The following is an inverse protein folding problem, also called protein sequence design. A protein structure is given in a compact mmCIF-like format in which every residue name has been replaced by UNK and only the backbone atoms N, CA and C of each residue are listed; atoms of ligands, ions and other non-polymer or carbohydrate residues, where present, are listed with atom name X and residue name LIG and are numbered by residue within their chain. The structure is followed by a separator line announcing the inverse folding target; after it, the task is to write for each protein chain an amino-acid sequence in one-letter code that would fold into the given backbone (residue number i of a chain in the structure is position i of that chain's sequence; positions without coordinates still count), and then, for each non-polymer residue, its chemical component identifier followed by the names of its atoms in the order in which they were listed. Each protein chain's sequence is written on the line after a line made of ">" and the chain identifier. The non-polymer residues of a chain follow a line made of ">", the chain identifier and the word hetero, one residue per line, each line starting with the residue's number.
data_IF_528613212703
#
_entry.id   IF_528613212703
#
_cell.length_a   1.000
_cell.length_b   1.000
_cell.length_c   1.000
_cell.angle_alpha   90.00
_cell.angle_beta   90.00
_cell.angle_gamma   90.00
#
_symmetry.space_group_name_H-M   'P 1'
#
loop_
_entity.id
_entity.type
_entity.pdbx_description
1 polymer ?
#
# COMPACT_ATOMS: atom_id res chain seq x y z
N UNK A 1 6.06 -35.65 18.25
CA UNK A 1 5.29 -35.25 19.40
C UNK A 1 4.92 -33.76 19.13
N UNK A 2 5.27 -33.34 17.91
CA UNK A 2 4.43 -32.05 17.43
C UNK A 2 3.68 -32.09 16.97
N UNK A 3 2.91 -33.63 16.45
CA UNK A 3 1.26 -33.61 15.46
C UNK A 3 0.70 -33.45 17.01
N UNK A 4 0.69 -33.36 18.25
CA UNK A 4 -0.17 -33.77 18.74
C UNK A 4 -0.64 -32.24 19.65
N UNK A 5 0.53 -31.73 19.51
CA UNK A 5 0.66 -29.92 19.83
C UNK A 5 -0.29 -29.71 19.22
N UNK A 6 -0.08 -30.09 17.37
CA UNK A 6 -1.19 -29.14 16.17
C UNK A 6 -2.32 -29.56 16.76
N UNK A 7 -2.69 -31.09 16.89
CA UNK A 7 -3.88 -31.72 16.83
C UNK A 7 -5.10 -30.74 18.22
N UNK A 8 -4.11 -30.39 19.28
CA UNK A 8 -4.82 -29.94 19.96
C UNK A 8 -4.89 -27.82 19.90
N UNK A 9 -4.12 -27.68 18.85
CA UNK A 9 -4.65 -26.36 18.65
C UNK A 9 -5.40 -26.54 17.43
N UNK A 10 -6.07 -27.33 16.52
CA UNK A 10 -6.81 -27.84 15.46
C UNK A 10 -8.53 -28.09 16.45
N UNK A 11 -8.37 -28.79 17.35
CA UNK A 11 -9.33 -28.52 18.22
C UNK A 11 -9.98 -27.45 19.43
N UNK A 12 -8.86 -26.90 19.16
CA UNK A 12 -9.85 -25.11 19.66
C UNK A 12 -10.31 -24.64 19.19
N UNK A 13 -10.26 -25.04 17.65
CA UNK A 13 -10.99 -24.23 16.12
C UNK A 13 -11.97 -24.97 15.99
N UNK A 14 -12.16 -25.76 17.04
CA UNK A 14 -13.48 -27.44 16.19
C UNK A 14 -13.11 -27.88 14.74
N UNK A 15 -12.82 -26.93 13.72
CA UNK A 15 -12.51 -27.72 12.25
C UNK A 15 -11.44 -27.41 12.18
N UNK A 16 -10.68 -28.28 11.24
CA UNK A 16 -9.11 -28.08 10.31
C UNK A 16 -9.42 -26.61 9.41
N UNK A 17 -10.59 -26.65 9.10
CA UNK A 17 -11.23 -25.11 8.18
C UNK A 17 -10.82 -24.16 8.77
N UNK A 18 -11.31 -24.14 9.66
CA UNK A 18 -11.85 -22.67 10.34
C UNK A 18 -10.28 -22.29 11.27
N UNK A 19 -9.22 -23.28 11.49
CA UNK A 19 -7.46 -23.19 12.19
C UNK A 19 -6.81 -22.36 10.65
N UNK A 20 -7.02 -23.44 9.48
CA UNK A 20 -6.65 -22.74 8.09
C UNK A 20 -6.62 -21.13 7.77
N UNK A 21 -8.52 -20.88 7.76
CA UNK A 21 -8.81 -19.47 7.61
C UNK A 21 -8.02 -18.66 8.78
N UNK A 22 -7.83 -19.01 9.88
CA UNK A 22 -7.54 -18.36 11.08
C UNK A 22 -6.14 -17.56 10.55
N UNK A 23 -5.18 -18.97 10.68
CA UNK A 23 -3.59 -18.91 10.23
C UNK A 23 -3.59 -18.40 8.76
N UNK A 24 -4.47 -17.94 7.72
CA UNK A 24 -4.25 -17.60 6.52
C UNK A 24 -3.40 -18.84 5.87
N UNK A 25 -3.89 -19.98 5.31
CA UNK A 25 -2.92 -20.93 5.66
C UNK A 25 -4.21 -22.15 4.29
N UNK A 26 -3.67 -22.33 3.14
CA UNK A 26 -4.35 -23.55 2.47
C UNK A 26 -4.53 -24.84 3.82
N UNK A 27 -5.86 -24.91 3.44
CA UNK A 27 -6.27 -26.72 4.47
C UNK A 27 -5.04 -27.94 3.92
N UNK A 28 -4.74 -27.56 3.09
CA UNK A 28 -3.85 -28.80 2.78
C UNK A 28 -2.06 -28.53 3.04
N UNK A 29 -1.77 -27.81 3.42
CA UNK A 29 -0.96 -27.32 4.30
C UNK A 29 -0.93 -27.72 5.45
N UNK A 30 -1.73 -27.58 6.20
CA UNK A 30 -2.21 -27.74 7.55
C UNK A 30 -2.42 -29.32 7.74
N UNK A 31 -2.78 -30.28 6.43
CA UNK A 31 -3.22 -31.40 6.57
C UNK A 31 -1.58 -32.26 6.04
N UNK A 32 -1.04 -31.47 5.10
CA UNK A 32 0.68 -31.67 4.97
C UNK A 32 1.22 -31.35 6.57
N UNK A 33 1.24 -30.61 7.38
CA UNK A 33 1.75 -30.82 8.15
C UNK A 33 1.58 -32.18 9.59
N UNK A 34 0.31 -32.50 9.70
CA UNK A 34 0.06 -33.42 10.21
C UNK A 34 0.07 -34.55 10.09
N UNK A 35 0.17 -34.82 8.37
CA UNK A 35 -0.27 -36.39 8.02
C UNK A 35 1.45 -37.06 7.07
N UNK A 36 1.93 -35.62 6.48
CA UNK A 36 3.06 -35.48 5.51
C UNK A 36 4.31 -35.66 5.87
N UNK A 37 4.40 -35.84 7.54
CA UNK A 37 5.85 -35.55 8.03
C UNK A 37 6.45 -34.27 7.89
N UNK A 38 5.72 -33.28 6.67
CA UNK A 38 5.94 -31.51 6.90
C UNK A 38 6.63 -30.79 7.31
N UNK A 39 8.12 -30.48 8.14
CA UNK A 39 8.17 -29.59 9.69
C UNK A 39 7.02 -27.94 9.13
N UNK A 40 6.99 -28.10 10.03
CA UNK A 40 6.24 -26.55 10.53
C UNK A 40 7.04 -25.45 10.33
N UNK A 41 7.12 -24.77 9.47
CA UNK A 41 8.08 -23.27 9.37
C UNK A 41 8.10 -22.79 10.98
N UNK A 42 8.83 -21.38 11.18
CA UNK A 42 8.71 -21.44 12.23
C UNK A 42 7.78 -20.04 12.64
N UNK A 43 7.57 -19.34 11.49
CA UNK A 43 6.25 -18.59 11.61
C UNK A 43 5.12 -18.70 11.59
N UNK A 44 5.32 -19.97 11.10
CA UNK A 44 3.62 -20.66 11.62
C UNK A 44 3.35 -21.27 12.87
N UNK A 45 4.57 -21.38 13.28
CA UNK A 45 4.62 -22.22 14.69
C UNK A 45 4.19 -21.16 15.95
N UNK A 46 5.17 -19.78 15.22
CA UNK A 46 5.08 -18.95 16.29
C UNK A 46 3.50 -18.15 16.03
N UNK A 47 2.63 -18.02 14.87
CA UNK A 47 1.32 -17.44 14.66
C UNK A 47 0.19 -18.89 15.47
N UNK A 48 0.67 -19.93 15.67
CA UNK A 48 0.02 -20.84 16.03
C UNK A 48 -0.26 -20.88 17.54
N UNK A 49 0.92 -20.23 17.93
CA UNK A 49 1.34 -19.95 19.57
C UNK A 49 0.58 -18.61 20.38
N UNK A 50 0.58 -17.69 19.08
CA UNK A 50 -0.54 -16.37 19.04
C UNK A 50 -1.49 -16.76 19.48
N UNK A 51 -2.22 -17.72 17.98
CA UNK A 51 -3.87 -18.06 17.73
C UNK A 51 -3.97 -18.58 19.17
N UNK A 52 -3.40 -19.80 19.43
CA UNK A 52 -4.18 -20.22 20.69
C UNK A 52 -3.94 -19.77 21.75
N UNK A 53 -3.28 -18.99 21.84
CA UNK A 53 -3.13 -17.76 23.53
C UNK A 53 -2.02 -18.67 24.15
N UNK A 54 -1.21 -19.15 23.81
CA UNK A 54 -0.33 -20.46 24.42
C UNK A 54 -0.74 -21.34 25.12
N UNK A 55 -2.09 -21.74 24.70
CA UNK A 55 -2.19 -23.22 24.95
C UNK A 55 -1.25 -24.48 24.42
N UNK A 56 -0.35 -23.64 23.28
CA UNK A 56 0.38 -25.27 22.54
C UNK A 56 1.75 -23.88 21.95
N UNK A 57 2.70 -24.42 22.51
CA UNK A 57 3.83 -23.18 22.58
C UNK A 57 4.60 -23.78 21.05
N UNK A 58 5.04 -22.61 20.47
CA UNK A 58 5.93 -22.93 19.23
C UNK A 58 6.61 -24.14 19.23
N UNK A 59 7.40 -23.87 20.74
CA UNK A 59 8.32 -25.19 21.14
C UNK A 59 8.19 -26.19 20.73
N UNK A 60 6.91 -26.23 20.86
CA UNK A 60 6.22 -28.25 20.46
C UNK A 60 6.14 -28.17 19.19
N UNK A 61 5.88 -27.29 18.54
CA UNK A 61 5.86 -27.61 17.43
C UNK A 61 6.70 -27.46 15.97
N UNK A 62 7.81 -27.33 16.64
CA UNK A 62 9.59 -26.83 15.95
C UNK A 62 10.40 -28.13 16.52
N UNK A 63 11.52 -28.50 15.38
CA UNK A 63 12.55 -28.88 16.14
C UNK A 63 13.47 -28.67 17.16
N UNK A 64 13.75 -29.28 18.16
CA UNK A 64 14.29 -28.91 19.60
C UNK A 64 16.03 -28.06 19.12
N UNK A 65 16.33 -29.28 17.49
CA UNK A 65 17.30 -27.82 17.22
C UNK A 65 17.32 -26.67 16.62
N UNK A 66 16.39 -25.90 16.70
CA UNK A 66 16.18 -24.81 16.10
C UNK A 66 15.30 -23.85 17.80
N UNK A 67 14.71 -24.77 18.66
CA UNK A 67 14.34 -24.62 19.81
C UNK A 67 15.76 -23.77 20.96
N UNK A 68 16.80 -24.78 20.68
CA UNK A 68 18.26 -24.59 20.98
C UNK A 68 18.82 -23.36 20.18
N UNK A 69 18.43 -22.95 18.91
CA UNK A 69 19.17 -21.78 18.55
C UNK A 69 18.61 -20.54 18.61
N UNK A 70 17.45 -20.52 19.33
CA UNK A 70 17.02 -19.25 19.22
C UNK A 70 16.26 -19.46 21.07
N UNK A 71 16.86 -20.17 21.65
CA UNK A 71 16.90 -19.60 23.20
C UNK A 71 17.07 -18.52 24.04
N UNK A 72 18.03 -17.79 23.24
CA UNK A 72 17.92 -16.44 23.47
C UNK A 72 17.48 -15.37 22.89
N UNK A 73 16.36 -15.78 22.29
CA UNK A 73 16.15 -14.52 21.15
C UNK A 73 14.09 -14.63 21.78
N UNK A 74 13.56 -13.74 22.10
CA UNK A 74 12.28 -13.45 22.44
C UNK A 74 11.68 -13.01 20.99
N UNK A 75 10.59 -13.85 21.15
CA UNK A 75 9.69 -13.79 19.80
C UNK A 75 8.29 -12.84 20.61
N UNK A 76 7.98 -11.86 20.01
CA UNK A 76 6.68 -11.46 19.93
C UNK A 76 6.15 -11.05 19.18
N UNK A 77 5.27 -11.81 18.11
CA UNK A 77 4.35 -11.99 17.32
C UNK A 77 3.11 -10.52 17.29
N UNK A 78 3.25 -9.55 17.09
CA UNK A 78 2.25 -8.99 17.12
C UNK A 78 0.78 -9.60 17.04
N UNK A 79 -0.43 -9.70 17.44
CA UNK A 79 -1.35 -9.96 16.43
C UNK A 79 -1.05 -9.93 15.08
N UNK A 80 -1.80 -11.09 14.38
CA UNK A 80 -1.72 -11.51 12.92
C UNK A 80 -2.71 -10.59 12.07
N UNK A 81 -2.11 -9.11 12.00
CA UNK A 81 -2.89 -8.90 11.39
C UNK A 81 -2.42 -9.16 10.20
N UNK A 82 -3.67 -9.70 9.52
CA UNK A 82 -4.17 -9.84 7.71
C UNK A 82 -3.35 -9.01 7.72
N UNK A 83 -2.24 -9.23 6.57
CA UNK A 83 -1.48 -9.29 5.85
C UNK A 83 -1.83 -8.33 4.49
N UNK A 84 -1.47 -6.64 4.91
CA UNK A 84 -1.88 -5.71 4.69
C UNK A 84 -2.05 -5.80 2.96
N UNK A 85 -0.75 -6.30 1.77
CA UNK A 85 -0.60 -7.41 0.69
C UNK A 85 -0.82 -8.65 0.68
N UNK A 86 -0.82 -9.25 -0.20
CA UNK A 86 -0.99 -10.65 -0.23
C UNK A 86 -0.13 -10.80 -1.58
N UNK A 87 1.20 -11.34 -1.43
CA UNK A 87 1.89 -11.56 -2.82
C UNK A 87 1.46 -12.57 -3.18
N UNK A 88 1.44 -12.47 -4.49
CA UNK A 88 0.26 -13.53 -5.56
C UNK A 88 1.21 -13.56 -6.97
N UNK A 89 1.19 -14.84 -7.68
CA UNK A 89 1.89 -15.20 -8.94
C UNK A 89 0.59 -14.60 -9.73
N UNK A 90 0.66 -13.61 -11.05
CA UNK A 90 -0.36 -13.74 -11.80
C UNK A 90 0.01 -13.43 -12.92
N UNK A 91 -1.16 -14.14 -13.95
CA UNK A 91 -0.74 -14.37 -15.40
C UNK A 91 -0.50 -12.89 -15.75
N UNK A 92 0.42 -12.35 -16.67
CA UNK A 92 0.54 -11.25 -17.33
C UNK A 92 -0.91 -10.60 -18.88
N UNK A 93 -1.51 -11.85 -18.67
CA UNK A 93 -2.84 -12.16 -19.90
C UNK A 93 -3.94 -11.47 -19.02
N UNK A 94 -4.29 -11.44 -17.94
CA UNK A 94 -4.85 -10.84 -16.93
C UNK A 94 -4.86 -9.73 -16.26
N UNK A 95 -3.77 -9.17 -16.26
CA UNK A 95 -3.40 -7.53 -15.91
C UNK A 95 -3.63 -6.32 -16.80
N UNK A 96 -4.81 -6.00 -16.55
CA UNK A 96 -5.51 -4.54 -17.51
C UNK A 96 -3.98 -3.62 -17.17
N UNK A 97 -2.90 -3.17 -18.05
CA UNK A 97 -2.41 -2.10 -18.13
C UNK A 97 -3.52 -1.01 -19.09
N UNK A 98 -2.52 0.25 -18.70
CA UNK A 98 -2.80 0.79 -19.20
C UNK A 98 -2.67 1.34 -20.67
N UNK A 99 -3.40 1.20 -21.46
CA UNK A 99 -3.04 1.07 -22.96
C UNK A 99 -2.08 2.24 -23.59
N UNK A 100 -1.42 3.03 -22.89
CA UNK A 100 -0.93 4.07 -23.27
C UNK A 100 0.36 4.52 -22.54
N UNK A 101 1.65 4.60 -23.71
CA UNK A 101 2.63 5.16 -23.18
C UNK A 101 3.64 3.98 -22.64
N UNK A 102 4.32 3.44 -23.38
CA UNK A 102 5.68 2.63 -23.25
C UNK A 102 6.40 2.77 -22.96
N UNK A 103 7.04 3.26 -21.43
CA UNK A 103 8.25 4.19 -20.67
C UNK A 103 9.05 3.78 -21.27
N UNK A 104 10.30 4.31 -21.44
CA UNK A 104 11.60 4.15 -21.58
C UNK A 104 12.19 2.83 -20.75
N UNK A 105 12.72 2.06 -21.02
CA UNK A 105 13.38 1.09 -19.61
C UNK A 105 14.71 2.45 -19.26
N UNK A 106 14.51 2.38 -17.56
CA UNK A 106 15.72 2.61 -16.84
C UNK A 106 15.29 2.09 -15.20
N UNK A 107 14.83 0.55 -15.22
CA UNK A 107 14.35 -0.02 -13.98
C UNK A 107 15.52 0.34 -13.43
N UNK A 108 15.06 1.40 -11.90
CA UNK A 108 16.10 1.90 -10.99
C UNK A 108 15.56 0.89 -9.98
N UNK A 109 16.76 -0.25 -9.97
CA UNK A 109 16.92 -0.81 -8.26
C UNK A 109 16.26 -2.19 -8.12
N UNK A 110 16.87 -3.17 -7.34
CA UNK A 110 16.44 -4.56 -7.36
C UNK A 110 15.34 -5.02 -6.73
N UNK A 111 14.74 -3.81 -6.19
CA UNK A 111 13.36 -4.34 -5.52
C UNK A 111 11.70 -3.84 -6.04
N UNK A 112 11.79 -3.58 -7.32
CA UNK A 112 10.22 -3.22 -7.85
C UNK A 112 9.30 -4.31 -7.73
N UNK A 113 8.27 -4.47 -6.72
CA UNK A 113 6.75 -4.88 -6.79
C UNK A 113 5.98 -4.53 -7.73
N UNK A 114 5.22 -5.16 -8.36
CA UNK A 114 4.10 -4.62 -9.33
C UNK A 114 3.09 -4.71 -8.04
N UNK A 115 2.62 -3.63 -8.29
CA UNK A 115 1.18 -3.25 -7.43
C UNK A 115 0.18 -3.40 -7.82
N UNK A 116 -0.91 -4.46 -7.55
CA UNK A 116 -1.89 -4.64 -8.40
C UNK A 116 -3.22 -4.28 -7.63
N UNK A 117 -4.60 -3.83 -8.11
CA UNK A 117 -5.91 -3.70 -7.30
C UNK A 117 -6.61 -5.16 -7.36
N UNK A 118 -7.72 -5.55 -6.67
CA UNK A 118 -8.40 -6.41 -6.32
C UNK A 118 -9.26 -6.77 -8.13
N UNK A 119 -9.21 -5.91 -9.22
CA UNK A 119 -9.58 -5.96 -10.41
C UNK A 119 -7.76 -6.66 -11.51
N UNK A 120 -6.83 -7.27 -11.01
CA UNK A 120 -5.65 -7.09 -11.33
C UNK A 120 -5.73 -5.72 -12.15
N UNK A 121 -6.19 -4.26 -12.03
CA UNK A 121 -5.64 -2.92 -12.81
C UNK A 121 -3.98 -2.93 -11.93
N UNK A 122 -3.24 -2.12 -12.68
CA UNK A 122 -1.85 -1.34 -12.44
C UNK A 122 -1.76 -0.43 -11.91
N UNK A 123 -1.68 -0.62 -10.22
CA UNK A 123 -1.47 0.39 -9.60
C UNK A 123 0.16 1.37 -9.56
N UNK A 124 1.08 0.59 -9.56
CA UNK A 124 2.35 0.97 -9.53
C UNK A 124 3.24 -0.16 -10.15
N UNK A 125 4.39 0.00 -10.79
CA UNK A 125 5.26 -0.87 -11.54
C UNK A 125 4.81 -1.18 -12.67
N UNK A 126 5.06 -0.49 -13.24
CA UNK A 126 3.92 -0.81 -14.35
C UNK A 126 5.49 -0.87 -15.76
N UNK A 127 6.65 -0.36 -15.16
CA UNK A 127 7.86 -0.35 -16.31
C UNK A 127 8.05 -2.13 -15.83
N UNK A 128 7.59 -2.58 -14.42
CA UNK A 128 8.49 -3.99 -14.51
C UNK A 128 6.86 -4.86 -14.88
N UNK A 129 6.30 -4.73 -15.25
CA UNK A 129 4.98 -5.34 -16.19
C UNK A 129 5.48 -5.19 -17.24
N UNK A 130 6.08 -4.27 -18.02
CA UNK A 130 6.09 -4.17 -19.50
C UNK A 130 7.61 -5.11 -19.72
N UNK A 131 8.72 -4.70 -18.98
CA UNK A 131 9.74 -5.95 -18.78
C UNK A 131 9.68 -7.22 -18.86
N UNK A 132 8.96 -7.85 -17.90
CA UNK A 132 8.28 -9.30 -18.02
C UNK A 132 7.49 -9.78 -19.47
N UNK A 133 6.68 -8.88 -19.82
CA UNK A 133 6.27 -8.96 -21.15
C UNK A 133 7.54 -8.86 -22.47
N UNK A 134 8.28 -7.85 -22.23
CA UNK A 134 9.38 -8.55 -23.10
C UNK A 134 10.42 -9.44 -22.95
N UNK A 135 10.44 -9.97 -21.74
CA UNK A 135 11.15 -11.19 -21.34
C UNK A 135 10.28 -12.47 -21.63
N UNK A 136 8.86 -12.00 -22.35
CA UNK A 136 8.45 -13.59 -22.77
C UNK A 136 8.05 -14.10 -21.64
N UNK A 137 7.95 -13.79 -20.30
CA UNK A 137 7.33 -14.47 -18.90
C UNK A 137 6.21 -14.56 -18.98
N UNK A 138 5.66 -16.13 -18.46
CA UNK A 138 3.58 -15.82 -18.45
C UNK A 138 3.61 -15.28 -17.09
N UNK A 139 3.51 -15.25 -16.11
CA UNK A 139 3.37 -14.91 -14.75
C UNK A 139 4.68 -13.90 -14.30
N UNK A 140 3.90 -12.78 -13.13
CA UNK A 140 4.72 -11.71 -13.07
C UNK A 140 4.40 -12.09 -11.24
N UNK A 141 5.58 -11.94 -10.42
CA UNK A 141 5.04 -11.79 -9.29
C UNK A 141 4.79 -10.48 -8.78
N UNK A 142 3.69 -10.09 -8.11
CA UNK A 142 2.73 -8.71 -7.61
C UNK A 142 2.04 -8.87 -6.12
N UNK A 143 1.77 -7.28 -5.84
CA UNK A 143 1.63 -7.57 -4.50
C UNK A 143 -0.21 -7.13 -5.08
N UNK A 144 -0.89 -7.79 -3.93
CA UNK A 144 -2.22 -7.75 -4.68
C UNK A 144 -3.06 -6.57 -3.63
N UNK A 145 -3.61 -5.54 -3.84
CA UNK A 145 -4.27 -4.70 -2.80
C UNK A 145 -5.84 -4.78 -3.26
N UNK A 146 -6.35 -4.48 -1.92
CA UNK A 146 -8.11 -4.33 -1.75
C UNK A 146 -7.98 -2.94 -1.38
N UNK A 147 -8.50 -2.07 -2.46
CA UNK A 147 -9.13 -0.98 -2.20
C UNK A 147 -10.36 -0.75 -1.43
N UNK A 148 -11.18 -1.30 -1.42
CA UNK A 148 -12.45 -1.48 -0.78
C UNK A 148 -11.86 -1.88 1.15
N UNK A 149 -10.98 -3.02 0.91
CA UNK A 149 -10.89 -3.25 2.02
C UNK A 149 -9.92 -2.40 2.85
N UNK A 150 -8.92 -1.30 2.32
CA UNK A 150 -8.47 -0.02 2.55
C UNK A 150 -9.62 0.75 3.30
N UNK A 151 -10.20 1.05 2.60
CA UNK A 151 -11.52 1.93 2.35
C UNK A 151 -11.99 1.80 3.65
N UNK A 152 -12.50 0.45 4.22
CA UNK A 152 -13.08 0.09 5.33
C UNK A 152 -11.95 -0.31 6.74
N UNK A 153 -10.97 0.41 6.80
CA UNK A 153 -9.58 0.57 7.47
C UNK A 153 -9.26 -0.56 8.18
N UNK A 154 -9.25 -1.76 7.34
CA UNK A 154 -8.81 -3.17 7.49
C UNK A 154 -7.35 -3.33 7.67
N UNK A 155 -6.46 -2.30 7.21
CA UNK A 155 -4.96 -2.19 7.12
C UNK A 155 -4.70 -0.82 7.78
N UNK A 156 -3.26 -1.06 8.75
CA UNK A 156 -2.90 -0.51 9.75
C UNK A 156 -2.20 0.27 9.13
N UNK A 157 -2.21 1.80 9.18
CA UNK A 157 -1.12 2.80 8.15
C UNK A 157 0.12 2.97 8.35
N UNK A 158 0.48 2.07 9.27
CA UNK A 158 1.72 2.01 9.83
C UNK A 158 2.25 1.23 8.83
N UNK A 159 2.01 -0.16 8.84
CA UNK A 159 2.87 -1.33 7.98
C UNK A 159 2.73 -0.51 6.56
N UNK A 160 1.63 -0.19 5.85
CA UNK A 160 2.15 0.48 4.98
C UNK A 160 3.19 1.22 4.71
N UNK A 161 2.85 2.23 5.68
CA UNK A 161 3.89 3.06 5.50
C UNK A 161 5.48 2.70 5.85
N UNK A 162 6.38 1.47 6.18
CA UNK A 162 6.97 0.77 6.54
C UNK A 162 7.89 0.08 5.46
N UNK A 163 6.46 -0.75 4.85
CA UNK A 163 6.70 -1.65 3.51
C UNK A 163 6.89 -1.01 2.19
N UNK A 164 6.13 0.16 1.91
CA UNK A 164 6.04 0.47 0.91
C UNK A 164 6.50 2.07 0.72
N UNK A 165 7.32 2.17 -0.35
CA UNK A 165 7.78 3.27 -0.96
C UNK A 165 6.46 5.00 -0.95
N UNK A 166 7.56 5.73 -0.98
CA UNK A 166 6.29 7.06 -0.82
C UNK A 166 5.48 7.02 -2.44
N UNK A 167 6.20 7.04 -3.45
CA UNK A 167 5.22 6.66 -4.78
C UNK A 167 4.54 5.90 -4.75
N UNK A 168 4.64 4.55 -4.50
CA UNK A 168 4.04 3.48 -4.25
C UNK A 168 2.50 3.58 -3.67
N UNK A 169 2.83 4.26 -1.97
CA UNK A 169 1.74 4.66 -1.09
C UNK A 169 1.16 6.01 -1.73
N UNK A 170 1.57 6.76 -2.35
CA UNK A 170 0.71 7.80 -3.47
C UNK A 170 -0.21 7.56 -4.59
N UNK A 171 0.61 6.06 -4.87
CA UNK A 171 -0.53 5.45 -6.37
C UNK A 171 -1.22 5.27 -5.90
N UNK A 172 -1.43 3.92 -4.76
CA UNK A 172 -2.11 3.79 -3.66
C UNK A 172 -3.80 4.39 -3.38
N UNK A 173 -2.94 5.99 -3.14
CA UNK A 173 -3.62 6.85 -2.84
C UNK A 173 -4.41 7.32 -3.90
N UNK A 174 -4.38 7.83 -5.12
CA UNK A 174 -4.66 8.19 -6.25
C UNK A 174 -5.51 7.17 -6.80
N UNK A 175 -5.31 5.46 -6.65
CA UNK A 175 -6.34 4.69 -7.10
C UNK A 175 -7.64 4.71 -6.25
N UNK A 176 -7.37 4.82 -4.84
CA UNK A 176 -8.34 4.85 -4.52
C UNK A 176 -9.48 6.14 -4.17
N UNK A 177 -8.48 7.30 -4.76
CA UNK A 177 -9.45 8.81 -5.15
C UNK A 177 -10.00 8.28 -6.25
N UNK A 178 -9.94 7.97 -7.26
CA UNK A 178 -10.49 7.29 -8.61
C UNK A 178 -11.65 6.34 -8.38
N UNK A 179 -11.48 5.38 -6.87
CA UNK A 179 -12.39 4.76 -6.73
C UNK A 179 -13.72 5.42 -6.06
N UNK A 180 -13.46 6.25 -5.14
CA UNK A 180 -14.27 7.39 -4.49
C UNK A 180 -14.62 8.14 -5.21
N UNK A 181 -14.06 8.79 -6.25
CA UNK A 181 -15.08 9.38 -7.48
C UNK A 181 -15.78 9.31 -8.51
N UNK A 182 -15.51 7.77 -8.84
CA UNK A 182 -16.86 7.05 -9.52
C UNK A 182 -17.90 6.98 -8.64
N UNK A 183 -17.53 6.86 -7.38
CA UNK A 183 -19.18 6.92 -6.80
C UNK A 183 -19.74 8.18 -6.59
N UNK A 184 -19.31 9.32 -6.83
CA UNK A 184 -20.13 10.46 -7.03
C UNK A 184 -20.72 10.56 -8.33
N UNK A 185 -20.43 9.65 -9.49
CA UNK A 185 -21.20 9.95 -10.69
C UNK A 185 -23.14 9.39 -10.82
N UNK A 186 -23.13 9.99 -9.70
CA UNK A 186 -24.96 10.44 -9.64
C UNK A 186 -25.22 11.86 -9.49
N UNK A 187 -25.35 12.13 -10.79
CA UNK A 187 -25.59 13.60 -11.31
C UNK A 187 -26.61 13.87 -9.87
N UNK A 188 -26.21 15.01 -9.30
CA UNK A 188 -27.04 15.27 -8.24
C UNK A 188 -27.94 16.58 -9.18
N UNK A 189 -27.83 16.90 -10.51
CA UNK A 189 -28.51 18.24 -11.43
C UNK A 189 -29.37 16.82 -11.64
N UNK A 190 -29.84 15.84 -11.74
CA UNK A 190 -31.38 15.07 -11.68
C UNK A 190 -31.96 14.69 -10.38
N UNK A 191 -31.69 15.24 -9.31
CA UNK A 191 -32.81 14.98 -7.97
C UNK A 191 -32.98 16.35 -7.59
N UNK A 192 -33.29 17.33 -8.47
CA UNK A 192 -34.47 17.85 -8.48
C UNK A 192 -35.89 17.72 -7.96
N UNK A 193 -36.13 16.64 -7.59
CA UNK A 193 -37.76 16.32 -6.85
C UNK A 193 -37.55 14.92 -6.79
N UNK A 194 -37.45 14.33 -5.33
CA UNK A 194 -38.00 13.26 -5.14
C UNK A 194 -36.94 13.12 -3.72
N UNK A 195 -37.51 13.72 -2.56
CA UNK A 195 -36.84 12.94 -1.35
C UNK A 195 -35.50 12.82 -0.68
N UNK A 196 -34.78 14.10 -0.18
CA UNK A 196 -33.52 13.50 0.29
C UNK A 196 -33.38 13.06 1.30
N UNK A 197 -34.13 12.04 1.86
CA UNK A 197 -34.09 11.63 3.09
C UNK A 197 -33.63 10.37 3.38
N UNK A 198 -33.96 9.34 2.46
CA UNK A 198 -33.80 8.26 2.88
C UNK A 198 -32.56 7.45 2.10
N UNK A 199 -31.83 7.63 1.57
CA UNK A 199 -30.50 6.98 1.01
C UNK A 199 -29.01 7.79 1.35
N UNK A 200 -29.64 8.74 2.15
CA UNK A 200 -27.90 8.73 2.73
C UNK A 200 -27.96 8.45 4.85
N UNK A 201 -28.45 7.51 4.98
CA UNK A 201 -28.45 6.53 6.15
C UNK A 201 -27.87 5.82 6.01
N UNK A 202 -27.64 5.32 4.86
CA UNK A 202 -26.11 3.69 5.10
C UNK A 202 -25.34 4.13 4.76
N UNK A 203 -25.09 5.26 4.46
CA UNK A 203 -23.74 5.82 4.17
C UNK A 203 -23.25 6.45 5.51
N UNK A 204 -23.81 7.05 6.49
CA UNK A 204 -23.67 8.01 7.36
C UNK A 204 -23.58 6.72 8.81
N UNK A 205 -24.36 5.27 8.77
CA UNK A 205 -23.99 4.66 9.78
C UNK A 205 -23.11 3.76 10.15
N UNK A 206 -22.02 3.64 8.67
CA UNK A 206 -20.98 2.99 8.95
C UNK A 206 -19.58 3.73 8.86
N UNK A 207 -19.72 4.98 8.67
CA UNK A 207 -19.22 6.17 9.05
C UNK A 207 -19.42 7.72 9.35
N UNK A 208 -19.18 7.74 10.86
CA UNK A 208 -19.19 8.93 11.15
C UNK A 208 -18.84 10.20 11.21
N UNK A 209 -17.62 9.84 10.32
CA UNK A 209 -16.33 10.76 10.55
C UNK A 209 -16.59 11.20 8.79
N UNK A 210 -17.38 11.44 8.54
CA UNK A 210 -17.54 12.02 7.08
C UNK A 210 -17.82 13.49 7.53
N UNK A 211 -17.39 13.92 8.22
CA UNK A 211 -17.11 15.61 8.49
C UNK A 211 -16.11 16.13 7.99
N UNK A 212 -15.06 15.16 7.24
CA UNK A 212 -14.02 15.56 6.61
C UNK A 212 -13.64 15.47 5.24
N UNK A 213 -12.93 16.04 4.20
CA UNK A 213 -12.89 16.18 2.87
C UNK A 213 -12.41 14.22 3.12
N UNK A 214 -12.53 13.92 1.80
CA UNK A 214 -12.08 12.94 1.30
C UNK A 214 -10.75 12.64 1.09
N UNK A 215 -9.60 13.49 0.65
CA UNK A 215 -8.54 13.92 0.79
C UNK A 215 -7.57 13.35 2.00
N UNK A 216 -8.37 14.33 2.72
CA UNK A 216 -7.85 13.39 4.53
C UNK A 216 -7.76 12.38 4.69
N UNK A 217 -9.27 11.36 4.70
CA UNK A 217 -9.26 10.66 5.02
C UNK A 217 -8.17 9.48 4.23
N UNK A 218 -8.13 9.52 2.65
CA UNK A 218 -6.93 8.99 1.92
C UNK A 218 -5.78 9.23 2.78
N UNK A 219 -5.27 10.83 2.95
CA UNK A 219 -3.97 10.67 3.31
C UNK A 219 -4.16 9.96 4.75
N UNK A 220 -4.80 9.88 5.42
CA UNK A 220 -4.77 9.18 6.71
C UNK A 220 -4.29 7.47 6.31
N UNK A 221 -4.65 6.87 5.24
CA UNK A 221 -5.25 5.51 5.34
C UNK A 221 -3.76 5.07 4.06
N UNK A 222 -3.13 5.88 3.72
CA UNK A 222 -2.14 6.12 3.02
C UNK A 222 -0.46 5.87 3.91
N UNK A 223 -1.04 6.42 5.05
CA UNK A 223 0.26 6.03 6.19
C UNK A 223 0.43 7.92 6.11
N UNK A 224 0.13 9.08 6.18
CA UNK A 224 0.69 10.20 5.98
C UNK A 224 0.01 11.20 7.19
N UNK A 225 -0.93 10.36 7.81
CA UNK A 225 -2.09 10.75 9.01
C UNK A 225 -2.89 11.66 9.18
N UNK A 226 -3.52 12.25 9.53
CA UNK A 226 -5.04 12.79 9.92
C UNK A 226 -4.90 14.23 9.35
N UNK A 227 -3.95 14.75 9.65
CA UNK A 227 -3.75 16.36 9.59
C UNK A 227 -2.79 17.09 7.96
N UNK A 228 -2.47 15.72 7.55
CA UNK A 228 -1.52 15.75 6.60
C UNK A 228 -2.51 15.84 4.86
N UNK A 229 -3.41 16.01 4.60
CA UNK A 229 -4.11 16.28 3.34
C UNK A 229 -3.39 17.20 2.39
N UNK A 230 -2.32 17.99 2.98
CA UNK A 230 -1.16 18.98 1.71
C UNK A 230 -0.18 17.55 1.35
N UNK A 231 0.26 16.84 1.88
CA UNK A 231 0.93 15.95 1.62
C UNK A 231 0.48 14.90 0.70
N UNK A 232 -0.70 14.42 0.59
CA UNK A 232 -1.27 13.60 -0.30
C UNK A 232 -1.21 14.84 -1.43
N UNK A 233 -1.84 15.79 -1.62
CA UNK A 233 -2.19 16.78 -2.91
C UNK A 233 -0.21 16.98 -3.30
N UNK A 234 0.10 17.52 -2.75
CA UNK A 234 1.70 17.40 -3.31
C UNK A 234 2.40 16.33 -3.96
N UNK A 235 2.12 15.20 -3.19
CA UNK A 235 2.49 13.78 -3.80
C UNK A 235 1.86 13.73 -5.25
N UNK A 236 0.56 13.92 -5.33
CA UNK A 236 -0.07 13.78 -6.92
C UNK A 236 0.46 14.70 -7.62
N UNK A 237 1.02 15.91 -7.10
CA UNK A 237 1.84 16.86 -8.13
C UNK A 237 3.24 16.45 -8.77
N UNK A 238 3.89 15.69 -7.59
CA UNK A 238 5.28 15.29 -7.89
C UNK A 238 5.26 13.88 -8.74
N UNK A 239 3.65 13.07 -8.55
CA UNK A 239 3.56 11.73 -10.12
C UNK A 239 3.00 12.26 -10.83
N UNK A 240 2.34 13.07 -11.23
CA UNK A 240 2.35 13.75 -12.44
C UNK A 240 3.24 14.52 -13.30
N UNK A 241 4.20 15.38 -12.70
CA UNK A 241 5.38 16.30 -13.56
C UNK A 241 6.39 16.37 -13.09
N UNK A 242 6.65 15.31 -12.28
CA UNK A 242 8.01 14.67 -11.54
C UNK A 242 8.87 14.01 -13.08
N UNK A 243 9.72 14.58 -12.35
CA UNK A 243 10.53 13.70 -13.62
C UNK A 243 11.36 12.41 -12.58
N UNK A 244 11.56 10.91 -13.48
CA UNK A 244 12.49 10.06 -12.58
C UNK A 244 13.30 9.95 -11.60
N UNK A 245 14.00 10.83 -11.97
CA UNK A 245 15.54 10.87 -10.83
C UNK A 245 14.87 11.43 -9.51
N UNK A 246 13.73 13.13 -10.00
CA UNK A 246 13.19 13.47 -8.29
C UNK A 246 12.38 12.34 -7.72
N UNK A 247 11.77 11.66 -8.46
CA UNK A 247 10.89 10.38 -7.59
C UNK A 247 11.88 9.84 -7.10
N UNK A 248 13.16 9.06 -7.35
CA UNK A 248 14.10 8.12 -6.85
C UNK A 248 14.21 8.54 -5.82
N UNK A 249 15.12 10.23 -6.03
CA UNK A 249 15.09 10.90 -4.61
C UNK A 249 14.58 11.02 -3.63
N UNK A 250 13.19 11.11 -3.94
CA UNK A 250 12.26 10.61 -3.15
C UNK A 250 11.94 9.90 -2.15
N UNK A 251 11.81 8.36 -3.06
CA UNK A 251 12.07 7.49 -2.26
C UNK A 251 13.05 6.54 -1.58
N UNK A 252 14.07 8.00 -2.02
CA UNK A 252 15.41 7.45 -1.21
C UNK A 252 15.60 8.65 0.43
N UNK A 253 13.93 9.38 0.24
CA UNK A 253 14.12 10.19 1.45
C UNK A 253 15.48 11.07 1.48
N UNK A 254 16.45 11.28 0.57
CA UNK A 254 17.08 12.56 0.23
C UNK A 254 16.43 13.78 0.00
N UNK A 255 15.33 13.79 -0.33
CA UNK A 255 14.81 15.14 -0.57
C UNK A 255 13.57 15.07 0.11
N UNK A 256 12.84 15.86 0.66
CA UNK A 256 11.80 16.18 1.18
C UNK A 256 10.28 16.32 0.62
N UNK A 257 9.25 16.01 0.76
CA UNK A 257 8.03 15.66 -0.03
C UNK A 257 7.59 17.46 -0.28
N UNK A 258 8.16 18.46 0.54
CA UNK A 258 7.45 20.15 0.33
C UNK A 258 8.50 20.48 -0.77
N UNK A 259 9.97 20.10 -0.92
CA UNK A 259 10.63 20.62 -1.78
C UNK A 259 11.02 19.60 -3.41
N UNK A 260 10.49 18.47 -2.76
CA UNK A 260 9.93 17.82 -4.37
C UNK A 260 8.88 18.26 -5.15
N UNK A 261 7.88 18.85 -4.12
CA UNK A 261 6.26 19.43 -4.76
C UNK A 261 6.60 20.48 -5.35
N UNK A 262 7.25 21.25 -4.84
CA UNK A 262 8.05 23.00 -5.44
C UNK A 262 8.60 22.96 -6.54
N UNK A 263 9.94 21.31 -6.87
CA UNK A 263 10.48 21.52 -8.27
C UNK A 263 9.41 21.42 -9.54
N UNK A 264 8.22 20.43 -8.83
CA UNK A 264 7.39 19.83 -9.98
C UNK A 264 7.36 21.35 -11.08
N UNK A 265 7.09 22.14 -10.77
CA UNK A 265 6.82 23.70 -11.58
C UNK A 265 7.92 24.21 -12.11
N UNK A 266 8.77 23.43 -12.36
CA UNK A 266 9.86 23.36 -13.68
C UNK A 266 9.52 22.03 -15.47
N UNK A 267 10.12 22.69 -15.79
CA UNK A 267 10.41 21.46 -16.63
C UNK A 267 11.42 20.34 -16.38
N UNK A 268 11.01 19.26 -17.04
CA UNK A 268 12.06 17.64 -16.32
C UNK A 268 13.75 18.08 -16.63
N UNK A 269 14.04 18.49 -17.62
CA UNK A 269 15.63 18.84 -17.87
C UNK A 269 15.63 20.06 -16.39
N UNK A 270 15.26 21.19 -16.24
CA UNK A 270 15.79 21.70 -15.27
C UNK A 270 15.93 20.81 -13.90
N UNK A 271 15.24 20.12 -13.47
CA UNK A 271 14.38 19.44 -12.35
C UNK A 271 15.89 18.64 -12.36
N UNK A 272 16.41 17.83 -13.72
CA UNK A 272 17.58 17.14 -13.35
C UNK A 272 18.93 17.54 -13.31
N UNK A 273 19.00 19.10 -13.53
CA UNK A 273 19.92 19.85 -13.65
C UNK A 273 20.11 20.43 -12.07
N UNK A 274 18.97 20.52 -11.42
CA UNK A 274 18.96 20.87 -9.71
C UNK A 274 19.47 19.84 -9.35
N UNK A 275 18.75 18.62 -9.06
CA UNK A 275 19.33 17.13 -8.87
C UNK A 275 20.13 16.82 -8.91
N UNK A 276 21.58 17.48 -9.77
CA UNK A 276 22.93 17.25 -9.85
C UNK A 276 23.31 18.03 -8.94
N UNK A 277 22.64 19.38 -8.53
CA UNK A 277 23.66 20.46 -7.65
C UNK A 277 23.63 19.70 -6.10
N UNK A 278 24.41 20.52 -5.56
CA UNK A 278 24.80 20.21 -3.68
C UNK A 278 23.16 20.57 -3.13
N UNK A 279 22.94 19.43 -1.90
CA UNK A 279 21.81 19.87 -1.13
C UNK A 279 21.44 21.36 -0.24
N UNK A 280 22.56 22.06 -0.55
CA UNK A 280 22.25 23.53 -0.25
C UNK A 280 21.58 24.19 -1.33
N UNK A 281 21.85 24.33 -2.56
CA UNK A 281 21.78 24.66 -3.69
C UNK A 281 19.89 24.41 -3.43
N UNK A 282 19.52 22.99 -3.52
CA UNK A 282 18.51 22.89 -4.28
C UNK A 282 17.13 23.61 -3.11
N UNK A 283 17.52 23.63 -1.54
CA UNK A 283 17.59 23.99 -0.75
C UNK A 283 16.75 25.41 -0.71
N UNK A 284 18.02 26.46 -1.61
CA UNK A 284 17.76 27.92 -1.80
C UNK A 284 16.58 28.30 -2.82
N UNK A 285 17.20 27.27 -3.57
CA UNK A 285 16.23 27.60 -5.33
C UNK A 285 14.76 27.20 -4.89
N UNK A 286 14.35 26.16 -4.02
CA UNK A 286 13.04 25.65 -3.16
C UNK A 286 12.58 27.07 -2.79
N UNK A 287 13.30 27.80 -1.90
CA UNK A 287 12.88 28.84 -1.30
C UNK A 287 12.18 29.76 -1.96
N UNK A 288 13.33 29.82 -2.98
CA UNK A 288 12.97 31.37 -4.11
C UNK A 288 11.34 31.09 -4.71
N UNK A 289 11.74 29.52 -5.36
CA UNK A 289 10.33 29.43 -6.10
C UNK A 289 9.07 29.30 -5.18
N UNK A 290 8.85 29.09 -3.76
CA UNK A 290 7.97 28.89 -2.66
C UNK A 290 7.66 30.52 -2.29
N UNK A 291 8.43 31.76 -3.01
CA UNK A 291 8.81 33.08 -2.17
C UNK A 291 7.81 33.65 -3.53
N UNK A 292 8.13 33.41 -4.91
CA UNK A 292 7.66 33.65 -6.33
C UNK A 292 6.39 32.80 -6.64
N UNK A 293 6.32 32.41 -6.13
CA UNK A 293 4.44 31.74 -5.62
C UNK A 293 3.83 32.51 -5.18
N UNK A 294 4.47 32.67 -3.81
CA UNK A 294 3.65 33.42 -3.17
C UNK A 294 3.17 34.65 -3.47
N UNK A 295 4.10 35.65 -4.18
CA UNK A 295 4.12 36.62 -4.58
C UNK A 295 2.68 36.46 -5.93
N UNK A 296 2.88 35.83 -6.72
CA UNK A 296 1.91 35.77 -7.75
C UNK A 296 0.62 35.84 -7.50
N UNK A 297 -0.06 34.86 -5.96
CA UNK A 297 -1.67 34.62 -5.33
C UNK A 297 -1.54 36.32 -4.87
N UNK A 298 -0.38 36.96 -4.45
CA UNK A 298 -1.06 38.54 -3.67
C UNK A 298 -1.16 39.56 -5.15
N UNK A 299 -0.64 39.27 -5.72
CA UNK A 299 -0.71 39.96 -7.63
C UNK A 299 -1.57 39.89 -7.85
N UNK A 300 -2.55 38.80 -8.05
CA UNK A 300 -4.45 38.84 -8.21
C UNK A 300 -5.57 38.58 -7.55
N UNK A 301 -5.63 39.43 -6.19
CA UNK A 301 -6.72 39.42 -5.99
C UNK A 301 -7.82 39.99 -6.52
N UNK A 302 -7.94 40.85 -7.62
CA UNK A 302 -8.32 41.97 -8.38
C UNK A 302 -8.99 41.78 -9.11
N UNK A 303 -9.46 40.34 -9.85
CA UNK A 303 -9.92 40.21 -10.83
C UNK A 303 -10.92 39.15 -11.06
N UNK A 304 -12.32 39.78 -10.37
CA UNK A 304 -13.30 39.21 -10.09
C UNK A 304 -14.36 40.43 -9.68
N UNK A 305 -14.79 40.97 -10.24
CA UNK A 305 -16.55 42.05 -10.35
C UNK A 305 -16.83 41.16 -11.93
#
# INVERSE_FOLDING_TARGET
>A
MWETALLKAIQQFDTMQQFSEKLGVPRESVSAWLHKNIQIPLEYALCIDSLTQGTVSWKELVPSYKVRLLRHIAFSIGPVTAYSCIQVCVSLHRIQALKNNRPQYNLPHANVFLGLDENNRIIFGEELFYHYQALGKKTIPALLFSLSALLAGKYDPKDLAQTLLMSERLAIGIALEKLIGNRQGKRTDLVKNKQKADFDEALWEKFPEVKEKSTTLIAYLIGFGNNHRKCFEQGKQILKYGCPQLINQLNQRKIALSTAAALTSLCHAKQKQILAGSKKEIIALTQQLKQTAKQKIVINPSKEI
#
